data_IF_353888611386
#
_entry.id   IF_353888611386
#
_cell.length_a   1.000
_cell.length_b   1.000
_cell.length_c   1.000
_cell.angle_alpha   90.00
_cell.angle_beta   90.00
_cell.angle_gamma   90.00
#
_symmetry.space_group_name_H-M   'P 1'
#
loop_
_entity.id
_entity.type
_entity.pdbx_description
1 polymer ?
#
# COMPACT_ATOMS: atom_id res chain seq x y z
N UNK A 1 17.26 20.69 18.24
CA UNK A 1 15.79 20.16 19.02
C UNK A 1 15.90 19.02 19.03
N UNK A 2 16.32 18.33 19.86
CA UNK A 2 16.11 16.89 20.11
C UNK A 2 15.21 15.88 19.97
N UNK A 3 16.40 14.99 19.57
CA UNK A 3 16.15 13.67 18.93
C UNK A 3 15.75 12.87 20.26
N UNK A 4 14.21 12.74 19.90
CA UNK A 4 13.79 11.26 20.93
C UNK A 4 14.42 9.95 21.01
N UNK A 5 15.63 9.58 20.75
CA UNK A 5 15.34 8.07 20.76
C UNK A 5 15.27 6.70 21.65
N UNK A 6 14.19 6.38 21.86
CA UNK A 6 13.90 5.49 22.81
C UNK A 6 14.63 4.63 22.65
N UNK A 7 15.50 4.26 23.80
CA UNK A 7 15.90 2.93 23.90
C UNK A 7 14.64 2.51 24.74
N UNK A 8 14.57 1.24 24.61
CA UNK A 8 13.54 0.04 25.00
C UNK A 8 14.50 -1.41 25.89
N UNK A 9 14.63 -1.06 27.03
CA UNK A 9 15.48 -2.30 27.17
C UNK A 9 14.43 -3.52 27.39
N UNK A 10 14.90 -4.88 27.19
CA UNK A 10 14.23 -5.81 26.86
C UNK A 10 14.82 -7.22 28.00
N UNK A 11 14.57 -7.10 29.27
CA UNK A 11 14.15 -8.25 29.88
C UNK A 11 12.90 -8.41 31.68
N UNK A 12 11.95 -8.94 30.83
CA UNK A 12 11.20 -9.44 32.24
C UNK A 12 10.07 -11.02 32.00
N UNK A 13 10.33 -11.84 32.44
CA UNK A 13 10.00 -13.27 32.37
C UNK A 13 8.43 -13.71 32.67
N UNK A 14 8.35 -14.67 31.90
CA UNK A 14 6.91 -15.46 31.27
C UNK A 14 5.98 -15.48 32.85
N UNK A 15 4.82 -14.84 33.24
CA UNK A 15 4.02 -15.93 34.03
C UNK A 15 3.10 -16.00 33.64
N UNK A 16 2.71 -17.60 33.74
CA UNK A 16 1.85 -18.12 32.88
C UNK A 16 0.06 -18.48 33.69
N UNK A 17 -0.93 -18.42 32.43
CA UNK A 17 -1.81 -18.24 33.10
C UNK A 17 -2.47 -18.97 33.71
N UNK A 18 -3.43 -18.82 34.98
CA UNK A 18 -4.21 -19.70 35.44
C UNK A 18 -5.91 -20.06 35.27
N UNK A 19 -5.96 -20.98 34.81
CA UNK A 19 -7.94 -21.46 34.54
C UNK A 19 -8.47 -21.05 35.35
N UNK A 20 -9.84 -20.17 34.89
CA UNK A 20 -10.90 -20.27 36.03
C UNK A 20 -11.86 -21.11 35.74
N UNK A 21 -13.03 -21.41 36.71
CA UNK A 21 -13.82 -22.38 36.47
C UNK A 21 -14.72 -22.02 35.69
N UNK A 22 -15.73 -22.58 34.58
CA UNK A 22 -16.79 -22.75 34.13
C UNK A 22 -18.17 -22.59 34.79
N UNK A 23 -18.71 -21.13 34.62
CA UNK A 23 -20.14 -21.22 35.53
C UNK A 23 -20.76 -21.98 35.22
N UNK A 24 -21.30 -22.68 36.23
CA UNK A 24 -22.34 -23.58 36.08
C UNK A 24 -24.09 -23.20 35.13
N UNK A 25 -24.17 -21.86 34.50
CA UNK A 25 -24.99 -21.37 33.97
C UNK A 25 -25.00 -21.76 32.48
N UNK A 26 -23.48 -21.64 31.79
CA UNK A 26 -23.36 -22.10 30.44
C UNK A 26 -23.38 -23.34 30.61
N UNK A 27 -23.21 -24.48 31.24
CA UNK A 27 -23.20 -26.35 31.28
C UNK A 27 -24.92 -26.20 30.76
N UNK A 28 -25.70 -25.42 31.36
CA UNK A 28 -27.09 -25.62 31.67
C UNK A 28 -28.09 -24.64 30.06
N UNK A 29 -27.28 -23.86 29.86
CA UNK A 29 -27.37 -23.87 27.77
C UNK A 29 -27.22 -24.66 27.30
N UNK A 30 -26.13 -25.47 27.33
CA UNK A 30 -25.56 -26.39 26.33
C UNK A 30 -26.27 -27.59 26.15
N UNK A 31 -26.82 -28.04 27.03
CA UNK A 31 -27.11 -29.56 27.59
C UNK A 31 -28.99 -29.30 27.20
N UNK A 32 -29.60 -28.07 27.33
CA UNK A 32 -31.04 -27.40 27.03
C UNK A 32 -31.19 -27.80 25.12
N UNK A 33 -29.95 -27.47 24.37
CA UNK A 33 -29.89 -27.28 22.81
C UNK A 33 -29.29 -29.05 22.05
N UNK A 34 -29.01 -29.39 23.50
CA UNK A 34 -28.81 -31.06 22.83
C UNK A 34 -30.36 -31.61 22.46
N UNK A 35 -31.35 -31.41 23.21
CA UNK A 35 -32.52 -32.36 23.35
C UNK A 35 -33.68 -31.49 22.59
N UNK A 36 -33.60 -30.92 21.47
CA UNK A 36 -34.60 -30.31 20.85
C UNK A 36 -34.44 -30.40 19.55
N UNK A 37 -33.78 -31.37 18.71
CA UNK A 37 -33.65 -31.92 17.35
C UNK A 37 -34.31 -33.04 17.06
N UNK A 38 -35.58 -33.04 16.11
CA UNK A 38 -36.60 -34.00 16.20
C UNK A 38 -35.70 -34.80 14.69
N UNK A 39 -35.81 -36.40 14.42
CA UNK A 39 -34.97 -36.75 13.86
C UNK A 39 -36.19 -37.20 12.72
N UNK A 40 -35.79 -37.22 11.85
CA UNK A 40 -36.57 -37.67 10.66
C UNK A 40 -35.59 -38.58 9.09
N UNK A 41 -35.95 -39.58 9.00
CA UNK A 41 -35.83 -40.72 7.97
C UNK A 41 -35.70 -40.20 6.80
N UNK A 42 -35.58 -40.48 5.21
CA UNK A 42 -35.95 -40.81 4.38
C UNK A 42 -35.31 -40.01 2.93
N UNK A 43 -34.53 -40.47 2.04
CA UNK A 43 -34.46 -40.21 0.52
C UNK A 43 -35.62 -39.65 -0.29
N UNK A 44 -34.85 -39.09 -1.26
CA UNK A 44 -35.34 -38.90 -2.61
C UNK A 44 -35.29 -37.71 -3.02
N UNK A 45 -34.57 -37.68 -4.35
CA UNK A 45 -34.84 -37.35 -5.51
C UNK A 45 -34.65 -35.69 -5.80
N UNK A 46 -33.85 -35.13 -6.64
CA UNK A 46 -34.02 -33.99 -7.28
C UNK A 46 -35.14 -34.07 -8.17
N UNK A 47 -35.81 -32.71 -8.72
CA UNK A 47 -35.56 -31.97 -9.73
C UNK A 47 -35.33 -30.89 -10.72
N UNK A 48 -35.10 -31.53 -12.00
CA UNK A 48 -34.31 -30.83 -12.95
C UNK A 48 -35.30 -28.81 -13.54
N UNK A 49 -34.27 -28.90 -14.30
CA UNK A 49 -34.62 -27.23 -14.57
C UNK A 49 -36.00 -27.75 -15.92
N UNK A 50 -36.61 -26.53 -16.26
CA UNK A 50 -37.48 -26.78 -17.78
C UNK A 50 -36.44 -25.82 -18.52
N UNK A 51 -36.74 -26.07 -19.92
CA UNK A 51 -35.97 -25.60 -21.26
C UNK A 51 -37.07 -23.81 -21.98
N UNK A 52 -35.87 -23.71 -22.47
CA UNK A 52 -36.26 -22.48 -22.96
C UNK A 52 -37.46 -22.28 -24.50
N UNK A 53 -37.77 -21.16 -24.72
CA UNK A 53 -38.63 -20.85 -25.74
C UNK A 53 -38.57 -19.67 -26.06
N UNK A 54 -38.09 -19.76 -27.64
CA UNK A 54 -38.16 -18.83 -28.08
C UNK A 54 -39.46 -18.04 -29.21
N UNK A 55 -38.78 -16.98 -29.92
CA UNK A 55 -39.86 -16.32 -31.00
C UNK A 55 -39.86 -14.78 -30.35
N UNK A 56 -39.63 -13.67 -31.52
CA UNK A 56 -39.14 -13.64 -32.68
C UNK A 56 -39.78 -12.79 -33.23
N UNK A 57 -39.20 -11.35 -33.76
CA UNK A 57 -39.43 -10.43 -34.55
C UNK A 57 -40.15 -9.33 -34.51
N UNK A 58 -40.24 -7.87 -34.94
CA UNK A 58 -40.12 -7.54 -36.43
C UNK A 58 -40.36 -6.05 -36.14
N UNK A 59 -39.47 -5.40 -36.89
CA UNK A 59 -38.97 -3.59 -37.50
C UNK A 59 -37.99 -2.85 -36.76
N UNK A 60 -36.73 -2.24 -37.57
CA UNK A 60 -36.88 -1.01 -38.65
C UNK A 60 -38.15 -0.04 -38.20
N UNK A 61 -37.60 0.93 -38.25
CA UNK A 61 -36.92 2.23 -39.49
C UNK A 61 -36.48 3.25 -38.51
N UNK A 62 -35.96 4.18 -39.12
CA UNK A 62 -35.11 5.35 -39.86
C UNK A 62 -35.71 6.97 -38.67
N UNK A 63 -35.04 7.09 -38.66
CA UNK A 63 -34.36 8.77 -39.09
C UNK A 63 -35.55 10.10 -38.21
N UNK A 64 -33.90 10.97 -38.00
CA UNK A 64 -34.12 12.59 -38.34
C UNK A 64 -33.41 13.04 -37.03
N UNK A 65 -32.50 13.82 -37.27
CA UNK A 65 -31.75 15.20 -37.61
C UNK A 65 -32.39 16.20 -37.21
N UNK A 66 -31.43 17.13 -36.81
CA UNK A 66 -31.56 18.89 -36.75
C UNK A 66 -31.05 19.41 -35.66
N UNK A 67 -29.72 20.75 -35.58
CA UNK A 67 -29.54 21.48 -36.61
C UNK A 67 -28.35 22.38 -34.89
N UNK A 68 -27.65 23.48 -35.71
CA UNK A 68 -27.17 24.34 -35.06
C UNK A 68 -25.61 24.67 -34.47
N UNK A 69 -24.80 24.76 -35.88
CA UNK A 69 -24.59 25.95 -35.97
C UNK A 69 -24.44 27.25 -34.81
N UNK A 70 -23.01 27.91 -34.48
CA UNK A 70 -22.19 28.32 -35.24
C UNK A 70 -21.18 29.51 -34.63
N UNK A 71 -20.21 29.63 -34.95
CA UNK A 71 -19.59 30.58 -35.06
C UNK A 71 -18.91 30.92 -33.64
N UNK A 72 -17.54 31.09 -33.52
CA UNK A 72 -16.00 31.22 -34.40
C UNK A 72 -15.50 33.09 -33.44
N UNK A 73 -14.10 32.51 -33.32
CA UNK A 73 -13.42 33.86 -33.81
C UNK A 73 -11.59 34.16 -33.12
N UNK A 74 -11.18 34.29 -34.29
CA UNK A 74 -9.37 33.96 -34.08
C UNK A 74 -8.82 35.59 -33.60
N UNK A 75 -7.67 35.75 -33.18
CA UNK A 75 -6.66 36.87 -33.29
C UNK A 75 -5.94 36.37 -31.95
N UNK A 76 -4.43 36.57 -32.16
CA UNK A 76 -3.47 36.65 -32.94
C UNK A 76 -2.96 38.00 -32.30
N UNK A 77 -1.37 37.36 -32.53
CA UNK A 77 0.24 38.35 -32.61
C UNK A 77 0.30 38.28 -31.20
N UNK A 78 1.73 37.89 -30.90
CA UNK A 78 2.95 38.02 -31.23
C UNK A 78 3.59 39.45 -30.57
N UNK A 79 4.84 39.57 -30.30
CA UNK A 79 6.21 40.40 -30.34
C UNK A 79 6.77 39.81 -28.70
N UNK A 80 8.33 40.24 -28.41
CA UNK A 80 9.13 39.83 -29.67
C UNK A 80 10.33 40.54 -28.13
N UNK A 81 11.32 39.78 -28.53
CA UNK A 81 12.73 40.43 -28.12
C UNK A 81 13.10 41.16 -26.92
N UNK A 82 14.74 40.15 -26.38
CA UNK A 82 15.77 41.05 -25.96
C UNK A 82 16.67 40.54 -24.60
N UNK A 83 17.58 40.02 -24.83
CA UNK A 83 18.93 40.50 -24.51
C UNK A 83 19.88 40.28 -23.43
N UNK A 84 20.29 39.17 -23.27
CA UNK A 84 21.80 38.96 -22.06
C UNK A 84 22.95 41.00 -22.44
N UNK A 85 23.48 40.75 -21.19
CA UNK A 85 24.61 40.29 -21.05
C UNK A 85 24.73 40.14 -19.50
N UNK A 86 25.99 39.29 -19.71
CA UNK A 86 26.77 39.40 -18.15
C UNK A 86 27.64 40.47 -17.68
N UNK A 87 27.86 40.44 -16.05
CA UNK A 87 29.74 41.30 -15.79
C UNK A 87 30.04 40.08 -14.68
N UNK A 88 31.22 40.05 -14.43
CA UNK A 88 32.07 39.33 -13.32
C UNK A 88 33.27 40.60 -12.95
N UNK A 89 33.89 40.33 -11.70
CA UNK A 89 34.91 40.52 -11.15
C UNK A 89 34.61 40.34 -9.59
N UNK A 90 35.51 39.41 -8.89
CA UNK A 90 36.85 39.58 -8.94
C UNK A 90 36.66 40.95 -7.44
N UNK A 91 38.03 40.54 -6.32
CA UNK A 91 38.86 40.05 -5.96
C UNK A 91 39.54 39.68 -4.55
N UNK A 92 39.57 39.18 -3.31
CA UNK A 92 40.94 39.16 -2.76
C UNK A 92 41.14 39.94 -1.59
N UNK A 93 41.55 39.46 -0.18
CA UNK A 93 42.46 38.19 -0.10
C UNK A 93 43.54 38.58 1.78
N UNK A 94 44.01 37.44 1.77
CA UNK A 94 44.73 37.62 3.08
C UNK A 94 44.01 37.30 4.74
N UNK A 95 44.61 36.30 5.38
CA UNK A 95 45.91 35.38 5.61
C UNK A 95 46.49 35.33 6.67
N UNK A 96 46.51 33.68 7.07
CA UNK A 96 47.20 32.64 8.16
C UNK A 96 47.28 33.32 9.51
N UNK A 97 47.85 32.55 10.31
CA UNK A 97 48.20 31.21 10.18
C UNK A 97 48.11 29.92 11.04
N UNK A 98 48.63 28.90 10.88
CA UNK A 98 48.86 27.18 10.93
C UNK A 98 49.03 27.06 12.67
N UNK A 99 48.64 26.24 13.32
CA UNK A 99 49.03 25.29 14.29
C UNK A 99 48.82 23.86 14.33
N UNK A 100 49.43 23.35 15.22
CA UNK A 100 49.62 21.86 14.65
C UNK A 100 49.40 20.81 15.63
N UNK A 101 48.62 19.34 15.80
CA UNK A 101 49.01 18.65 16.41
C UNK A 101 47.91 17.60 16.64
N UNK A 102 47.21 16.51 16.58
CA UNK A 102 46.60 15.56 17.25
C UNK A 102 46.12 14.60 16.15
N UNK A 103 47.27 13.40 16.56
CA UNK A 103 47.01 11.74 16.25
C UNK A 103 45.71 10.99 17.44
N UNK A 104 44.65 11.15 16.28
CA UNK A 104 43.59 9.90 17.00
C UNK A 104 43.12 9.18 16.09
N UNK A 105 43.41 7.98 16.81
CA UNK A 105 43.00 6.68 15.93
C UNK A 105 41.28 6.78 16.16
N UNK A 106 40.68 7.16 14.85
CA UNK A 106 39.49 7.21 14.46
C UNK A 106 39.03 5.91 13.73
N UNK A 107 38.47 4.84 15.02
CA UNK A 107 37.52 3.38 14.27
C UNK A 107 36.99 3.75 13.45
N UNK A 108 37.01 3.78 11.94
CA UNK A 108 36.44 3.86 10.84
C UNK A 108 35.37 2.66 11.21
N UNK A 109 33.98 2.97 11.64
CA UNK A 109 33.28 2.54 12.01
C UNK A 109 32.55 2.21 10.37
N UNK A 110 33.23 0.82 9.85
CA UNK A 110 33.19 0.28 8.59
C UNK A 110 31.02 0.34 8.64
N UNK A 111 30.76 1.55 7.26
CA UNK A 111 29.65 1.02 6.15
C UNK A 111 29.54 -0.59 5.93
N UNK A 112 28.75 -0.89 6.15
CA UNK A 112 28.78 -2.61 5.78
C UNK A 112 28.75 -2.32 3.91
N UNK A 113 29.55 -2.66 3.44
CA UNK A 113 29.46 -2.87 2.01
C UNK A 113 28.90 -3.89 1.49
N UNK A 114 27.73 -3.49 1.17
CA UNK A 114 26.84 -4.66 0.49
C UNK A 114 27.36 -4.75 -0.36
N UNK A 115 27.84 -5.78 -0.90
CA UNK A 115 28.35 -6.75 -2.24
C UNK A 115 27.10 -6.50 -3.15
N UNK A 116 27.11 -6.22 -4.22
CA UNK A 116 26.56 -5.44 -5.47
C UNK A 116 25.15 -6.35 -5.90
N UNK A 117 24.96 -7.32 -5.03
CA UNK A 117 23.62 -8.40 -5.85
C UNK A 117 22.07 -7.35 -4.99
N UNK A 118 21.20 -8.08 -5.63
CA UNK A 118 19.98 -7.55 -5.46
C UNK A 118 19.49 -7.90 -4.01
N UNK A 119 18.80 -7.37 -3.44
CA UNK A 119 18.44 -7.53 -2.06
C UNK A 119 17.79 -8.97 -2.18
N UNK A 120 18.39 -10.15 -1.39
CA UNK A 120 17.42 -11.38 -1.36
C UNK A 120 16.31 -11.21 -1.24
N UNK A 121 15.78 -12.04 -1.63
CA UNK A 121 13.71 -12.09 -1.56
C UNK A 121 13.29 -12.44 -0.06
N UNK A 122 14.28 -12.80 1.00
CA UNK A 122 13.93 -12.84 2.42
C UNK A 122 14.29 -11.85 3.30
N UNK A 123 14.73 -10.54 2.12
CA UNK A 123 14.48 -9.06 2.79
C UNK A 123 13.67 -8.36 1.86
N UNK A 124 12.76 -8.53 1.18
CA UNK A 124 11.78 -8.02 0.58
C UNK A 124 10.26 -8.57 1.32
N UNK A 125 9.67 -7.34 1.34
CA UNK A 125 7.89 -7.13 2.15
C UNK A 125 7.28 -6.43 0.75
N UNK A 126 6.12 -7.25 0.46
CA UNK A 126 5.04 -5.72 -0.04
C UNK A 126 3.92 -5.22 0.68
N UNK A 127 3.50 -4.56 0.96
CA UNK A 127 3.02 -3.64 1.81
C UNK A 127 1.98 -3.33 1.01
N UNK A 128 0.42 -3.58 1.93
CA UNK A 128 -0.75 -1.94 1.31
C UNK A 128 -2.13 -1.99 2.61
N UNK A 129 -2.28 -1.07 2.61
CA UNK A 129 -3.10 -0.54 4.05
C UNK A 129 -4.39 0.10 3.63
N UNK A 130 -5.72 -0.54 3.85
CA UNK A 130 -7.19 0.17 3.85
C UNK A 130 -7.11 1.17 4.79
N UNK A 131 -7.43 2.26 4.55
CA UNK A 131 -7.71 3.44 4.70
C UNK A 131 -9.65 4.38 5.32
N UNK A 132 -9.57 4.47 6.30
CA UNK A 132 -11.40 4.76 6.61
C UNK A 132 -10.66 6.40 7.02
N UNK A 133 -11.96 7.44 6.96
CA UNK A 133 -12.09 8.78 6.94
C UNK A 133 -12.52 9.17 8.43
N UNK A 134 -11.54 9.94 9.53
CA UNK A 134 -11.70 9.96 10.50
C UNK A 134 -11.55 12.03 10.87
N UNK A 135 -11.64 12.31 11.93
CA UNK A 135 -11.91 13.91 11.77
C UNK A 135 -13.53 14.46 11.28
N UNK A 136 -13.18 15.91 10.95
CA UNK A 136 -14.11 16.97 10.33
C UNK A 136 -14.22 16.42 9.23
N UNK A 137 -15.55 15.75 9.25
CA UNK A 137 -16.00 15.55 7.78
C UNK A 137 -15.43 13.96 6.95
N UNK A 138 -14.80 13.29 7.87
CA UNK A 138 -14.06 12.32 7.17
C UNK A 138 -12.80 12.51 6.52
N UNK A 139 -12.23 13.52 6.45
CA UNK A 139 -11.30 14.39 5.59
C UNK A 139 -9.61 13.47 5.51
N UNK A 140 -9.51 13.29 7.05
CA UNK A 140 -8.43 12.35 7.27
C UNK A 140 -8.59 10.77 7.21
N UNK A 141 -7.60 10.22 6.45
CA UNK A 141 -7.40 8.64 6.15
C UNK A 141 -6.66 8.20 7.35
N UNK A 142 -7.60 7.48 8.25
CA UNK A 142 -6.75 6.46 9.27
C UNK A 142 -6.84 4.68 9.02
N UNK A 143 -5.68 4.49 9.19
CA UNK A 143 -5.18 2.68 9.29
C UNK A 143 -6.71 1.81 9.76
N UNK A 144 -6.88 1.66 8.59
CA UNK A 144 -8.14 0.06 9.24
C UNK A 144 -8.02 -0.84 8.85
N UNK A 145 -7.05 -1.02 8.04
CA UNK A 145 -6.03 -2.81 7.57
C UNK A 145 -4.85 -2.85 7.31
N UNK A 146 -3.96 -3.07 7.70
CA UNK A 146 -2.92 -3.40 6.98
C UNK A 146 -2.37 -4.83 6.57
N UNK A 147 -2.00 -5.19 5.43
CA UNK A 147 -1.61 -6.32 4.80
C UNK A 147 -0.12 -6.43 4.76
N UNK A 148 0.88 -7.23 4.50
CA UNK A 148 1.94 -7.31 4.35
C UNK A 148 2.33 -8.77 3.86
N UNK A 149 3.21 -9.02 2.80
CA UNK A 149 3.13 -10.44 2.21
C UNK A 149 4.83 -10.29 1.74
N UNK A 150 5.42 -11.83 2.02
CA UNK A 150 6.75 -11.75 1.79
C UNK A 150 6.99 -11.53 0.14
N UNK A 151 8.18 -11.78 -0.14
CA UNK A 151 8.61 -11.38 -1.63
C UNK A 151 7.44 -13.36 -2.48
N UNK A 152 7.42 -14.22 -2.20
CA UNK A 152 6.82 -15.36 -2.60
C UNK A 152 5.13 -15.05 -2.83
N UNK A 153 4.35 -13.96 -1.85
CA UNK A 153 2.80 -13.76 -1.84
C UNK A 153 2.05 -14.27 -0.22
N UNK A 154 3.64 -14.60 0.51
CA UNK A 154 2.64 -15.46 1.79
C UNK A 154 2.54 -14.32 2.86
N UNK A 155 1.31 -14.12 3.48
CA UNK A 155 0.93 -13.27 4.14
C UNK A 155 1.86 -13.62 5.73
N UNK A 156 2.62 -12.54 6.07
CA UNK A 156 2.88 -12.54 7.50
C UNK A 156 2.32 -11.25 8.26
N UNK A 157 1.64 -10.36 7.76
CA UNK A 157 0.73 -9.27 8.67
C UNK A 157 -0.60 -9.23 7.63
N UNK A 158 -1.41 -9.56 8.74
CA UNK A 158 -2.76 -8.77 7.62
C UNK A 158 -3.82 -9.15 9.77
N UNK A 159 -4.28 -7.74 9.41
CA UNK A 159 -4.59 -7.33 10.40
C UNK A 159 -5.49 -6.19 10.40
N UNK A 160 -6.99 -6.30 10.83
CA UNK A 160 -7.90 -4.91 11.30
C UNK A 160 -7.37 -4.08 12.14
N UNK A 161 -7.14 -2.71 11.74
CA UNK A 161 -7.00 -1.89 12.99
C UNK A 161 -7.81 -0.69 13.43
N UNK A 162 -7.90 -0.58 14.48
CA UNK A 162 -8.94 0.58 14.92
C UNK A 162 -8.12 1.73 15.32
N UNK A 163 -8.63 2.62 14.36
CA UNK A 163 -8.01 4.02 14.46
C UNK A 163 -8.22 4.26 15.93
N UNK A 164 -6.94 5.78 16.14
CA UNK A 164 -7.58 6.57 17.42
C UNK A 164 -8.35 7.25 17.45
N UNK A 165 -8.39 7.79 16.50
CA UNK A 165 -9.96 9.25 16.56
C UNK A 165 -11.52 8.03 15.74
N UNK A 166 -12.30 8.90 16.33
CA UNK A 166 -13.82 8.14 15.86
C UNK A 166 -13.42 8.13 14.54
N UNK A 167 -14.29 7.12 14.19
CA UNK A 167 -14.14 6.91 12.34
C UNK A 167 -15.52 7.42 11.91
N UNK A 168 -15.22 8.36 11.10
CA UNK A 168 -17.02 9.05 10.47
C UNK A 168 -17.10 8.31 8.83
N UNK A 169 -16.25 7.99 8.43
CA UNK A 169 -16.58 7.32 7.28
C UNK A 169 -15.88 5.90 7.13
N UNK A 170 -16.30 4.78 6.80
CA UNK A 170 -15.64 3.54 6.73
C UNK A 170 -15.36 3.50 5.16
N UNK A 171 -15.57 4.70 4.24
CA UNK A 171 -15.26 4.35 2.58
C UNK A 171 -15.02 3.00 2.06
N UNK A 172 -15.88 2.06 2.81
CA UNK A 172 -16.41 1.00 2.35
C UNK A 172 -16.56 0.19 0.93
N UNK A 173 -16.58 1.42 -0.22
CA UNK A 173 -16.33 1.55 -2.04
C UNK A 173 -15.21 1.26 -2.22
N UNK A 174 -14.23 1.52 -1.37
CA UNK A 174 -12.65 1.72 -1.50
C UNK A 174 -11.77 0.94 -0.51
N UNK A 175 -12.34 0.80 0.46
CA UNK A 175 -11.27 0.26 1.50
C UNK A 175 -12.04 -1.39 2.07
N UNK A 176 -12.70 -1.57 1.48
CA UNK A 176 -13.79 -2.77 2.42
C UNK A 176 -13.92 -2.87 3.55
N UNK A 177 -13.72 -1.97 4.18
CA UNK A 177 -13.79 -2.05 5.80
C UNK A 177 -15.05 -1.89 6.24
N UNK A 178 -15.78 -2.16 6.78
CA UNK A 178 -17.09 -2.52 7.50
C UNK A 178 -17.16 -2.37 9.35
N UNK A 179 -18.05 -1.46 9.77
CA UNK A 179 -18.28 -1.41 11.46
C UNK A 179 -17.82 -2.84 11.91
N UNK A 180 -18.44 -3.83 11.49
CA UNK A 180 -18.73 -5.35 11.97
C UNK A 180 -16.72 -5.71 12.64
N UNK A 181 -15.81 -5.07 11.29
CA UNK A 181 -14.26 -5.43 11.43
C UNK A 181 -13.67 -4.90 12.32
N UNK A 182 -14.48 -3.49 13.22
CA UNK A 182 -13.92 -2.92 14.20
C UNK A 182 -13.87 -3.29 15.70
N UNK A 183 -15.41 -4.49 15.39
CA UNK A 183 -15.39 -5.12 17.16
C UNK A 183 -14.32 -5.50 17.70
N UNK A 184 -13.46 -6.76 16.85
CA UNK A 184 -12.18 -7.15 16.71
C UNK A 184 -10.62 -6.78 16.66
N UNK A 185 -10.78 -5.55 15.82
CA UNK A 185 -9.78 -4.85 15.14
C UNK A 185 -8.63 -4.17 16.96
N UNK A 186 -7.14 -4.64 16.45
CA UNK A 186 -6.17 -4.39 16.83
C UNK A 186 -6.11 -3.06 17.25
N UNK A 187 -5.55 -2.25 18.34
CA UNK A 187 -5.68 -1.07 18.90
C UNK A 187 -4.39 -0.52 18.10
N UNK A 188 -4.33 0.87 17.16
CA UNK A 188 -3.68 1.68 16.25
C UNK A 188 -2.07 1.22 16.73
N UNK A 189 -2.02 1.25 18.15
CA UNK A 189 -0.59 1.85 18.56
C UNK A 189 0.16 0.24 18.90
N UNK A 190 -0.97 -0.79 19.06
CA UNK A 190 -0.07 -2.02 18.85
C UNK A 190 -0.10 -2.54 17.54
N UNK A 191 -0.89 -2.59 16.57
CA UNK A 191 -0.99 -2.71 15.45
C UNK A 191 0.77 -2.18 14.81
N UNK A 192 1.14 -1.00 14.73
CA UNK A 192 1.50 -0.64 14.48
C UNK A 192 3.31 -0.81 14.86
N UNK A 193 3.51 -0.93 16.12
CA UNK A 193 4.53 -1.81 16.54
C UNK A 193 4.86 -3.04 16.03
N UNK A 194 3.63 -3.79 15.53
CA UNK A 194 3.60 -5.03 15.02
C UNK A 194 4.24 -4.69 13.70
N UNK A 195 3.63 -3.81 13.12
CA UNK A 195 4.11 -3.78 11.66
C UNK A 195 5.50 -3.14 11.79
N UNK A 196 6.07 -2.41 12.32
CA UNK A 196 7.31 -1.50 12.11
C UNK A 196 8.28 -2.80 12.59
N UNK A 197 8.22 -3.84 13.45
CA UNK A 197 8.66 -4.93 13.65
C UNK A 197 8.67 -6.41 12.50
N UNK A 198 7.68 -6.17 11.42
CA UNK A 198 7.91 -6.82 10.02
C UNK A 198 9.01 -6.00 9.20
N UNK A 199 8.52 -5.19 9.05
CA UNK A 199 9.34 -3.63 8.26
C UNK A 199 11.03 -3.74 8.86
N UNK A 200 10.98 -3.81 9.87
CA UNK A 200 12.64 -3.42 10.66
C UNK A 200 13.77 -4.16 9.35
N UNK A 201 14.62 -3.19 8.87
CA UNK A 201 15.44 -3.69 7.99
C UNK A 201 15.05 -4.54 6.62
N UNK A 202 14.04 -4.20 6.30
CA UNK A 202 13.50 -4.98 4.81
C UNK A 202 13.43 -3.74 4.11
N UNK A 203 13.56 -3.98 2.80
CA UNK A 203 12.97 -3.34 1.30
C UNK A 203 11.75 -3.71 1.67
N UNK A 204 10.74 -2.40 1.60
CA UNK A 204 9.31 -2.34 1.41
C UNK A 204 8.90 -1.94 0.32
N UNK A 205 8.31 -3.02 -0.37
CA UNK A 205 7.57 -2.36 -2.01
C UNK A 205 6.05 -1.99 -1.62
N UNK A 206 5.47 -1.06 -2.56
CA UNK A 206 3.96 -0.76 -2.22
C UNK A 206 3.39 -0.14 -3.51
N UNK A 207 2.42 0.38 -3.39
CA UNK A 207 1.54 1.51 -4.93
C UNK A 207 1.11 2.53 -3.97
N UNK A 208 1.86 3.78 -4.29
CA UNK A 208 2.05 4.84 -3.90
C UNK A 208 1.94 5.03 -2.28
N UNK A 209 2.57 4.25 -1.72
CA UNK A 209 3.45 3.78 -0.26
C UNK A 209 3.03 4.62 0.68
N UNK A 210 3.35 5.93 0.25
CA UNK A 210 3.65 7.38 0.58
C UNK A 210 2.37 7.46 1.64
N UNK A 211 1.19 7.26 1.28
CA UNK A 211 0.26 6.86 1.87
C UNK A 211 -0.25 5.76 2.96
N UNK A 212 0.34 4.94 2.68
CA UNK A 212 0.94 3.92 4.12
C UNK A 212 1.24 4.14 5.16
N UNK A 213 2.32 5.06 4.65
CA UNK A 213 3.38 5.25 5.58
C UNK A 213 3.10 6.67 6.36
N UNK A 214 1.83 7.33 5.83
CA UNK A 214 1.46 8.38 6.31
C UNK A 214 0.37 7.85 7.12
N UNK A 215 -0.34 6.97 7.06
CA UNK A 215 -1.29 6.12 7.89
C UNK A 215 -0.98 5.68 8.78
N UNK A 216 -0.11 4.93 8.90
CA UNK A 216 0.65 4.27 9.96
C UNK A 216 1.95 5.23 10.89
N UNK A 217 1.80 6.57 10.55
CA UNK A 217 2.10 7.84 11.45
C UNK A 217 4.38 7.06 11.32
N UNK A 218 4.45 6.60 10.34
CA UNK A 218 5.84 6.03 9.81
C UNK A 218 6.61 6.61 8.75
N UNK A 219 7.97 6.70 8.92
CA UNK A 219 9.09 7.29 7.72
C UNK A 219 10.21 6.18 7.55
N UNK A 220 9.71 5.15 6.59
CA UNK A 220 10.63 4.28 5.96
C UNK A 220 12.12 4.64 4.94
N UNK A 221 12.75 4.12 5.43
CA UNK A 221 14.18 4.75 4.53
C UNK A 221 13.90 4.91 3.43
N UNK A 222 14.08 5.71 2.28
CA UNK A 222 13.95 5.74 0.87
C UNK A 222 15.12 4.48 0.19
N UNK A 223 15.67 4.25 0.57
CA UNK A 223 17.29 3.72 0.14
C UNK A 223 15.96 2.13 0.09
N UNK A 224 15.40 1.91 0.96
CA UNK A 224 14.96 0.75 0.81
C UNK A 224 13.22 0.89 0.55
N UNK A 225 12.86 1.60 0.34
CA UNK A 225 12.08 2.32 -0.54
C UNK A 225 11.27 1.50 -1.76
N UNK A 226 10.77 0.71 -2.70
CA UNK A 226 10.29 0.13 -3.53
C UNK A 226 8.63 0.72 -4.05
N UNK A 227 8.48 2.38 -4.85
CA UNK A 227 7.16 2.50 -5.28
C UNK A 227 6.60 2.19 -6.38
N UNK A 228 6.35 1.58 -6.42
CA UNK A 228 5.43 1.05 -8.09
C UNK A 228 4.95 1.78 -9.09
N UNK A 229 4.03 3.02 -8.17
CA UNK A 229 3.34 3.78 -8.65
C UNK A 229 4.31 5.46 -9.47
N UNK A 230 5.71 5.04 -9.08
CA UNK A 230 6.63 6.18 -9.25
C UNK A 230 7.92 5.91 -10.22
N UNK A 231 7.65 4.39 -10.66
CA UNK A 231 8.58 3.82 -11.65
C UNK A 231 8.66 3.96 -12.87
N UNK A 232 9.24 4.56 -14.13
CA UNK A 232 9.26 4.70 -15.12
C UNK A 232 9.10 3.39 -15.71
N UNK A 233 10.22 2.63 -15.66
CA UNK A 233 10.44 0.95 -16.05
C UNK A 233 8.99 0.03 -16.21
N UNK A 234 7.87 0.45 -15.20
CA UNK A 234 6.92 -0.04 -14.83
C UNK A 234 5.77 0.29 -16.25
N UNK A 235 5.96 1.57 -16.22
CA UNK A 235 4.74 2.29 -17.24
C UNK A 235 5.31 1.86 -18.54
N UNK A 236 6.62 2.07 -18.80
CA UNK A 236 7.36 1.49 -20.17
C UNK A 236 7.19 0.42 -20.97
N UNK A 237 7.07 -0.86 -19.86
CA UNK A 237 6.99 -2.37 -20.24
C UNK A 237 5.37 -2.33 -20.35
N UNK A 238 4.49 -1.71 -19.36
CA UNK A 238 2.92 -1.74 -19.92
C UNK A 238 2.26 -0.73 -20.87
N UNK A 239 3.15 -0.11 -21.69
CA UNK A 239 2.75 0.92 -22.63
C UNK A 239 2.62 1.89 -22.61
N UNK A 240 2.41 2.65 -20.94
CA UNK A 240 1.81 3.81 -20.53
C UNK A 240 3.23 4.84 -20.81
N UNK A 241 2.73 5.98 -20.90
CA UNK A 241 3.30 7.33 -20.62
C UNK A 241 4.49 7.17 -19.37
N UNK A 242 6.41 7.41 -19.04
CA UNK A 242 6.92 7.35 -18.47
C UNK A 242 6.83 8.31 -16.80
N UNK A 243 5.70 9.56 -17.20
CA UNK A 243 5.89 10.78 -16.46
C UNK A 243 4.72 10.55 -15.72
N UNK A 244 3.94 9.58 -15.74
CA UNK A 244 2.40 9.80 -14.66
C UNK A 244 2.47 8.12 -14.54
N UNK A 245 1.68 8.76 -12.93
CA UNK A 245 1.36 7.52 -12.30
C UNK A 245 -0.01 6.62 -12.58
N UNK A 246 0.43 5.37 -12.74
CA UNK A 246 -0.51 4.70 -13.09
C UNK A 246 -1.25 3.36 -12.22
N UNK A 247 -2.82 3.27 -12.10
CA UNK A 247 -3.37 2.71 -11.23
C UNK A 247 -2.82 1.20 -10.72
N UNK A 248 -2.56 1.04 -9.74
CA UNK A 248 -2.49 -1.13 -9.30
C UNK A 248 -3.17 -1.38 -10.15
N UNK A 249 -4.25 -1.07 -10.99
CA UNK A 249 -5.44 -1.99 -11.77
C UNK A 249 -4.93 -1.84 -13.08
N UNK A 250 -4.57 -0.75 -13.51
CA UNK A 250 -4.14 -0.95 -14.64
C UNK A 250 -2.76 -1.37 -15.21
N UNK A 251 -1.83 -1.24 -14.22
CA UNK A 251 -0.57 -1.72 -14.07
C UNK A 251 -0.31 -3.47 -14.70
N UNK A 252 -1.48 -3.68 -13.18
CA UNK A 252 -1.71 -5.05 -13.19
C UNK A 252 -2.26 -5.50 -14.11
N UNK A 253 -3.64 -4.97 -15.22
CA UNK A 253 -3.59 -5.38 -16.49
C UNK A 253 -3.42 -6.16 -17.30
N UNK A 254 -2.09 -4.94 -17.45
CA UNK A 254 -1.52 -4.37 -18.80
C UNK A 254 0.05 -5.44 -18.55
N UNK A 255 0.22 -5.33 -17.59
CA UNK A 255 1.79 -6.45 -17.23
C UNK A 255 1.91 -8.24 -16.61
N UNK A 256 0.59 -8.22 -15.97
CA UNK A 256 -0.10 -9.51 -15.62
C UNK A 256 -0.88 -10.72 -15.96
N UNK A 257 -1.62 -9.41 -17.29
CA UNK A 257 -3.17 -9.71 -17.31
C UNK A 257 -3.98 -10.37 -16.13
N UNK A 258 -3.66 -10.12 -15.36
CA UNK A 258 -5.25 -9.94 -13.95
C UNK A 258 -5.46 -9.38 -13.85
N UNK A 259 -7.00 -9.42 -13.69
CA UNK A 259 -7.97 -8.59 -12.83
C UNK A 259 -8.12 -8.23 -11.58
N UNK A 260 -7.71 -7.47 -11.11
CA UNK A 260 -7.72 -6.98 -9.38
C UNK A 260 -8.70 -6.35 -8.97
N UNK A 261 -9.53 -6.15 -8.05
CA UNK A 261 -9.85 -5.09 -7.00
C UNK A 261 -11.46 -5.10 -8.21
N UNK A 262 -11.63 -6.10 -8.30
CA UNK A 262 -13.16 -7.06 -8.90
C UNK A 262 -14.34 -6.97 -8.06
N UNK A 263 -15.66 -6.70 -8.72
CA UNK A 263 -16.80 -6.31 -7.20
C UNK A 263 -17.09 -4.97 -6.59
N UNK A 264 -18.03 -5.46 -5.92
CA UNK A 264 -18.70 -3.90 -5.17
C UNK A 264 -18.45 -4.31 -3.60
N UNK A 265 -17.23 -5.29 -3.29
CA UNK A 265 -17.06 -5.42 -2.20
C UNK A 265 -15.77 -4.11 -1.06
N UNK A 266 -15.49 -3.61 -2.25
CA UNK A 266 -14.35 -2.74 -1.51
C UNK A 266 -13.18 -3.41 -2.06
N UNK A 267 -11.99 -2.91 -1.89
CA UNK A 267 -10.43 -3.48 -2.03
C UNK A 267 -10.14 -5.01 -1.08
N UNK A 268 -9.04 -5.40 -1.15
CA UNK A 268 -8.45 -6.15 -0.32
C UNK A 268 -7.14 -6.09 -0.65
N UNK A 269 -6.28 -5.32 0.70
CA UNK A 269 -4.76 -4.99 0.36
C UNK A 269 -4.26 -6.51 0.89
N UNK A 270 -4.53 -7.16 0.69
CA UNK A 270 -3.85 -8.86 0.63
C UNK A 270 -3.43 -8.86 -1.15
N UNK A 271 -4.68 -8.74 -1.45
CA UNK A 271 -4.68 -8.41 -2.84
C UNK A 271 -3.43 -7.92 -3.65
N UNK A 272 -3.93 -6.55 -3.14
CA UNK A 272 -3.46 -5.22 -3.61
C UNK A 272 -1.66 -5.23 -3.28
N UNK A 273 -1.30 -5.70 -1.88
CA UNK A 273 -0.02 -6.52 -1.95
C UNK A 273 0.67 -7.28 -2.20
N UNK A 274 0.00 -8.51 -2.73
CA UNK A 274 0.57 -9.26 -4.12
C UNK A 274 0.78 -8.87 -5.56
N UNK A 275 -0.46 -8.59 -5.56
CA UNK A 275 -0.09 -7.81 -7.36
C UNK A 275 0.86 -7.07 -7.24
N UNK A 276 1.43 -5.85 -6.15
CA UNK A 276 2.73 -4.84 -5.99
C UNK A 276 3.41 -5.77 -6.07
N UNK A 277 4.28 -6.72 -5.45
CA UNK A 277 5.09 -7.91 -5.37
C UNK A 277 5.03 -8.17 -6.71
N UNK A 278 4.12 -8.96 -7.30
CA UNK A 278 4.13 -9.17 -9.19
C UNK A 278 4.46 -8.14 -9.68
N UNK A 279 3.80 -7.02 -9.35
CA UNK A 279 4.59 -5.57 -10.42
C UNK A 279 5.86 -5.27 -10.12
N UNK A 280 6.59 -5.63 -8.85
CA UNK A 280 8.54 -4.86 -8.62
C UNK A 280 8.52 -6.50 -9.46
N UNK A 281 9.24 -7.55 -9.43
CA UNK A 281 9.57 -8.56 -9.96
C UNK A 281 9.35 -8.58 -11.05
N UNK A 282 8.61 -7.65 -11.68
CA UNK A 282 8.43 -7.73 -13.36
C UNK A 282 9.97 -6.67 -14.14
N UNK A 283 10.17 -6.00 -12.91
CA UNK A 283 11.42 -4.95 -13.21
C UNK A 283 12.97 -5.28 -12.06
N UNK A 284 12.12 -6.25 -11.44
CA UNK A 284 13.33 -6.38 -10.24
C UNK A 284 14.93 -6.10 -10.52
N UNK A 285 14.71 -6.59 -12.00
CA UNK A 285 16.78 -6.37 -12.09
C UNK A 285 17.44 -5.38 -12.39
N UNK A 286 16.16 -4.65 -13.48
CA UNK A 286 16.52 -3.67 -13.75
C UNK A 286 16.75 -3.10 -12.67
N UNK A 287 15.42 -2.49 -11.97
CA UNK A 287 15.11 -1.59 -11.03
C UNK A 287 16.86 -2.00 -9.97
N UNK A 288 16.75 -2.64 -9.56
CA UNK A 288 18.22 -3.27 -8.67
C UNK A 288 19.54 -2.74 -8.96
N UNK A 289 19.40 -3.42 -10.45
CA UNK A 289 20.68 -2.54 -11.26
C UNK A 289 21.14 -1.13 -11.45
N UNK A 290 19.87 -0.19 -11.30
CA UNK A 290 19.55 0.75 -11.68
C UNK A 290 19.70 1.73 -10.09
N UNK A 291 19.43 1.17 -9.43
CA UNK A 291 19.96 1.93 -7.83
C UNK A 291 21.33 0.97 -7.50
N UNK A 292 21.92 0.53 -7.73
CA UNK A 292 23.30 0.24 -7.56
C UNK A 292 24.16 1.13 -8.57
N UNK A 293 23.68 1.58 -10.02
CA UNK A 293 24.43 2.48 -10.66
C UNK A 293 24.32 4.11 -9.99
N UNK A 294 23.58 4.21 -9.25
CA UNK A 294 22.71 5.55 -9.16
C UNK A 294 22.64 5.77 -7.63
N UNK A 295 23.34 5.70 -6.77
CA UNK A 295 23.38 5.51 -4.96
C UNK A 295 23.29 6.96 -4.47
N UNK A 296 23.22 7.86 -5.50
CA UNK A 296 22.71 9.38 -4.65
C UNK A 296 21.37 10.34 -5.41
N UNK A 297 20.91 9.42 -5.80
CA UNK A 297 19.70 10.04 -6.67
C UNK A 297 18.36 9.93 -6.05
N UNK A 298 18.43 9.44 -4.54
CA UNK A 298 16.88 9.19 -3.91
C UNK A 298 16.99 9.79 -2.60
#
# INVERSE_FOLDING_TARGET
MDDLVLNVDFTAPERRPKKEPESRKHQRFVQRRRESCPKENGHAAAPRCPPVSQNGSTGADASARTKGKSRGTARGSANAVGDSPASQNDSRGTGGPAKTKGKGRGASRGTPKTDGAPPAPSKLVAMDCEMVGTGPGGRTSSLARCSIVTYEGDVVYDQYVRPEAPIVDYRTRWSGIRPRHMANAVPFRRAQREVLRVLAGKVVVGHAIHNDFKALHYSHPKALTRDTSQIPLLNRRGGFPENVSISLKRLTKALLNQDIQVGKKGHSSVEDARATMELYKVVEEEWEQHLRQNPKQE
#
